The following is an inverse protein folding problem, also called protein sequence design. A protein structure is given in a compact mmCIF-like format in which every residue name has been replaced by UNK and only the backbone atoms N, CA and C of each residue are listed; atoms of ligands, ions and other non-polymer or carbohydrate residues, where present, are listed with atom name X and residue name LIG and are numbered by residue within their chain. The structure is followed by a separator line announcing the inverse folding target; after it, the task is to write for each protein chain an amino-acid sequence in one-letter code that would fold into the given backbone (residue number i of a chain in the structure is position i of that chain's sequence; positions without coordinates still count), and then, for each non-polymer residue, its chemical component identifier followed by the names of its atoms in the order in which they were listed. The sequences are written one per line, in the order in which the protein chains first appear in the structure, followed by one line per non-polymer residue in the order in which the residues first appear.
data_IF_421162869337
#
_entry.id   IF_421162869337
#
_cell.length_a   1.000
_cell.length_b   1.000
_cell.length_c   1.000
_cell.angle_alpha   90.00
_cell.angle_beta   90.00
_cell.angle_gamma   90.00
#
_symmetry.space_group_name_H-M   'P 1'
#
loop_
_entity.id
_entity.type
_entity.pdbx_description
1 polymer ?
#
# COMPACT_ATOMS: atom_id res chain seq x y z
N UNK A 1 16.27 -28.61 7.12
CA UNK A 1 15.18 -28.19 6.68
C UNK A 1 14.71 -29.40 5.63
N UNK A 2 13.97 -29.64 5.52
CA UNK A 2 12.99 -30.15 4.36
C UNK A 2 13.17 -29.55 3.08
N UNK A 3 13.60 -29.96 1.90
CA UNK A 3 13.89 -29.39 1.07
C UNK A 3 12.07 -29.27 0.17
N UNK A 4 11.58 -28.25 -0.16
CA UNK A 4 10.26 -28.23 -0.65
C UNK A 4 10.44 -27.38 -1.90
N UNK A 5 11.38 -27.55 -2.76
CA UNK A 5 11.49 -27.55 -4.01
C UNK A 5 12.43 -28.00 -5.07
N UNK A 6 12.61 -28.73 -5.93
CA UNK A 6 14.06 -29.64 -6.14
C UNK A 6 14.52 -28.28 -7.53
N UNK A 7 13.47 -28.01 -8.27
CA UNK A 7 14.02 -26.81 -9.02
C UNK A 7 14.17 -25.40 -8.41
N UNK A 8 15.59 -24.73 -9.12
CA UNK A 8 16.21 -23.88 -8.39
C UNK A 8 15.21 -22.59 -8.30
N UNK A 9 14.72 -22.03 -9.00
CA UNK A 9 13.83 -21.21 -9.55
C UNK A 9 12.24 -21.35 -8.67
N UNK A 10 12.04 -22.43 -8.49
CA UNK A 10 10.67 -22.79 -7.61
C UNK A 10 11.33 -22.63 -6.41
N UNK A 11 12.39 -23.21 -5.76
CA UNK A 11 13.35 -22.96 -4.43
C UNK A 11 13.09 -21.29 -4.07
N UNK A 12 13.54 -20.39 -4.84
CA UNK A 12 13.80 -19.25 -4.93
C UNK A 12 12.54 -18.32 -4.16
N UNK A 13 11.06 -18.68 -5.21
CA UNK A 13 9.67 -18.15 -5.18
C UNK A 13 9.21 -18.77 -3.77
N UNK A 14 9.25 -19.86 -3.17
CA UNK A 14 9.17 -20.33 -1.77
C UNK A 14 9.78 -19.87 -0.85
N UNK A 15 10.83 -19.65 -1.13
CA UNK A 15 12.01 -18.78 0.27
C UNK A 15 11.77 -17.21 -0.20
N UNK A 16 11.03 -16.74 -1.28
CA UNK A 16 10.54 -14.94 -1.51
C UNK A 16 9.40 -14.98 -0.56
N UNK A 17 8.49 -16.14 -0.74
CA UNK A 17 7.31 -16.07 -0.23
C UNK A 17 6.72 -16.83 0.77
N UNK A 18 7.20 -17.11 1.70
CA UNK A 18 7.21 -18.66 2.52
C UNK A 18 5.95 -18.89 2.96
N UNK A 19 5.50 -20.00 3.46
CA UNK A 19 3.75 -20.39 3.51
C UNK A 19 4.17 -21.33 5.26
N UNK A 20 3.55 -20.60 5.81
CA UNK A 20 3.90 -21.37 6.99
C UNK A 20 2.60 -21.92 7.61
N UNK A 21 2.43 -23.17 8.38
CA UNK A 21 0.98 -23.48 9.22
C UNK A 21 0.76 -23.02 10.69
N UNK A 22 -0.09 -22.69 11.06
CA UNK A 22 -0.05 -21.95 12.25
C UNK A 22 -0.84 -23.32 13.50
N UNK A 23 0.81 -23.33 14.58
CA UNK A 23 0.26 -24.61 15.14
C UNK A 23 -0.88 -24.35 15.91
N UNK A 24 -1.65 -25.45 16.50
CA UNK A 24 -2.32 -25.32 17.44
C UNK A 24 -2.61 -24.87 18.48
N UNK A 25 -1.69 -25.19 19.31
CA UNK A 25 -0.65 -24.82 20.38
C UNK A 25 0.48 -24.05 20.37
N UNK A 26 0.88 -22.94 21.36
CA UNK A 26 1.99 -22.38 21.67
C UNK A 26 1.94 -21.99 20.34
N UNK A 27 3.65 -20.80 20.52
CA UNK A 27 3.87 -19.87 19.00
C UNK A 27 4.62 -20.23 18.26
N UNK A 28 4.84 -19.97 17.23
CA UNK A 28 5.97 -20.31 15.99
C UNK A 28 6.69 -19.03 15.70
N UNK A 29 8.23 -19.83 16.57
CA UNK A 29 8.54 -18.43 16.41
C UNK A 29 9.23 -18.26 14.78
N UNK A 30 8.78 -19.09 13.39
CA UNK A 30 9.21 -18.22 12.24
C UNK A 30 7.86 -17.43 12.19
N UNK A 31 6.63 -17.94 12.84
CA UNK A 31 5.38 -16.57 12.10
C UNK A 31 5.89 -15.65 12.50
N UNK A 32 6.41 -15.58 13.86
CA UNK A 32 6.82 -14.26 15.33
C UNK A 32 7.92 -13.81 14.57
N UNK A 33 9.11 -14.18 13.74
CA UNK A 33 10.28 -13.96 13.09
C UNK A 33 9.48 -12.87 12.11
N UNK A 34 8.74 -13.67 11.12
CA UNK A 34 7.82 -12.81 10.17
C UNK A 34 7.45 -11.30 10.19
N UNK A 35 6.70 -11.44 11.19
CA UNK A 35 6.12 -10.33 11.68
C UNK A 35 6.72 -9.20 12.54
N UNK A 36 7.70 -9.74 13.05
CA UNK A 36 8.86 -8.96 13.59
C UNK A 36 9.94 -8.03 12.54
N UNK A 37 9.71 -8.58 11.24
CA UNK A 37 10.63 -8.83 10.40
C UNK A 37 10.19 -6.88 9.75
N UNK A 38 11.80 -6.34 9.64
CA UNK A 38 12.04 -5.21 9.27
C UNK A 38 10.90 -5.25 7.62
N UNK A 39 11.13 -6.08 7.12
CA UNK A 39 10.88 -5.95 5.83
C UNK A 39 10.70 -7.37 4.92
N UNK A 40 9.50 -7.87 4.05
CA UNK A 40 9.53 -9.05 3.89
C UNK A 40 8.26 -9.41 3.82
N UNK A 41 7.60 -10.51 3.28
CA UNK A 41 5.83 -11.38 3.12
C UNK A 41 5.91 -12.59 3.06
N UNK A 42 4.98 -13.27 3.65
CA UNK A 42 4.65 -14.68 3.95
C UNK A 42 3.10 -14.75 3.68
N UNK A 43 2.90 -15.94 4.06
CA UNK A 43 1.24 -16.34 4.48
C UNK A 43 1.58 -17.15 5.52
N UNK A 44 0.28 -17.02 6.45
CA UNK A 44 0.44 -17.74 7.49
C UNK A 44 -0.83 -18.75 7.01
N UNK A 45 -1.14 -19.94 7.29
CA UNK A 45 -2.65 -21.00 7.37
C UNK A 45 -2.90 -21.13 8.74
N UNK A 46 -4.07 -20.99 9.15
CA UNK A 46 -4.87 -21.06 10.10
C UNK A 46 -5.87 -21.90 9.71
N UNK A 47 -6.59 -22.24 10.98
CA UNK A 47 -8.20 -22.70 10.80
C UNK A 47 -9.24 -21.51 10.26
N UNK A 48 -8.74 -20.27 10.68
CA UNK A 48 -9.38 -19.42 10.13
C UNK A 48 -9.13 -18.76 8.57
N UNK A 49 -8.36 -19.33 7.94
CA UNK A 49 -8.09 -19.38 6.37
C UNK A 49 -6.30 -18.56 6.31
N UNK A 50 -5.89 -18.29 4.89
CA UNK A 50 -5.07 -17.73 5.04
C UNK A 50 -4.90 -16.21 5.17
N UNK A 51 -3.72 -16.17 5.99
CA UNK A 51 -3.14 -14.63 6.67
C UNK A 51 -2.18 -14.03 5.50
N UNK A 52 -1.78 -13.11 4.68
CA UNK A 52 -1.15 -12.23 4.13
C UNK A 52 -0.05 -11.36 5.18
N UNK A 53 1.10 -11.96 5.95
CA UNK A 53 1.89 -11.30 6.71
C UNK A 53 2.38 -10.07 6.02
N UNK A 54 2.55 -8.72 5.71
CA UNK A 54 3.71 -7.91 4.90
C UNK A 54 4.01 -7.11 5.95
N UNK A 55 5.52 -6.87 5.52
CA UNK A 55 6.39 -5.67 6.18
C UNK A 55 7.03 -5.38 4.84
N UNK A 56 7.25 -3.72 5.54
CA UNK A 56 7.72 -3.03 4.68
C UNK A 56 8.21 -2.30 6.12
N UNK A 57 9.44 -1.00 5.73
CA UNK A 57 9.88 -0.14 6.86
C UNK A 57 8.69 0.90 7.71
N UNK A 58 8.10 1.16 6.34
CA UNK A 58 6.71 1.96 6.88
C UNK A 58 5.35 1.55 6.79
N UNK A 59 5.64 -0.01 6.90
CA UNK A 59 3.71 -1.02 6.99
C UNK A 59 4.34 -2.14 7.61
N UNK A 60 3.16 -2.19 8.69
CA UNK A 60 2.79 -3.59 9.39
C UNK A 60 1.60 -4.21 8.61
N UNK A 61 1.14 -5.14 7.81
CA UNK A 61 -0.30 -5.56 7.58
C UNK A 61 -0.36 -7.15 7.76
N UNK A 62 -1.64 -6.99 8.42
CA UNK A 62 -1.64 -8.63 8.62
C UNK A 62 -3.42 -9.01 7.92
N UNK A 63 -3.35 -9.24 6.54
CA UNK A 63 -4.55 -8.98 6.06
C UNK A 63 -4.99 -10.53 5.61
N UNK A 64 -6.23 -10.84 6.12
CA UNK A 64 -7.29 -12.32 5.32
C UNK A 64 -7.16 -12.28 3.75
N UNK A 65 -6.54 -13.43 3.23
CA UNK A 65 -6.76 -13.32 1.26
C UNK A 65 -7.89 -14.20 1.18
N UNK A 66 -8.62 -15.16 2.13
CA UNK A 66 -9.79 -16.29 2.10
C UNK A 66 -10.64 -15.97 2.93
N UNK A 67 -12.15 -16.19 2.51
CA UNK A 67 -12.84 -16.69 3.61
C UNK A 67 -12.52 -17.49 4.42
N UNK A 68 -13.18 -17.81 5.22
CA UNK A 68 -12.52 -19.35 6.40
C UNK A 68 -12.80 -20.82 5.47
N UNK A 69 -12.23 -21.55 5.59
CA UNK A 69 -12.04 -22.51 5.06
C UNK A 69 -12.97 -23.47 5.50
N UNK A 70 -14.27 -24.46 4.73
CA UNK A 70 -14.84 -25.41 5.27
C UNK A 70 -14.49 -26.34 5.89
N UNK A 71 -13.14 -27.20 5.29
CA UNK A 71 -12.74 -28.35 5.45
C UNK A 71 -11.94 -27.97 7.08
N UNK A 72 -12.08 -29.02 7.80
CA UNK A 72 -11.21 -29.24 9.17
C UNK A 72 -10.32 -29.20 8.99
N UNK A 73 -8.88 -28.07 9.18
CA UNK A 73 -7.96 -27.97 9.01
C UNK A 73 -7.80 -27.84 10.89
N UNK A 74 -6.36 -28.65 11.04
CA UNK A 74 -5.78 -28.90 12.35
C UNK A 74 -4.71 -27.70 12.85
N UNK A 75 -4.98 -26.59 12.56
CA UNK A 75 -3.87 -25.77 12.92
C UNK A 75 -4.57 -24.84 13.65
N UNK A 76 -3.99 -23.57 13.99
CA UNK A 76 -4.28 -22.53 15.20
C UNK A 76 -4.65 -21.63 14.39
N UNK A 77 -5.29 -19.95 14.91
CA UNK A 77 -5.97 -19.68 14.45
C UNK A 77 -4.76 -18.55 13.75
N UNK A 78 -4.87 -17.98 12.53
CA UNK A 78 -3.81 -16.77 12.44
C UNK A 78 -4.05 -15.77 12.57
N UNK A 79 -5.57 -15.67 12.79
CA UNK A 79 -5.30 -14.41 13.96
C UNK A 79 -6.42 -12.82 12.96
N UNK A 80 -6.01 -12.10 13.63
CA UNK A 80 -7.12 -10.46 13.65
C UNK A 80 -6.28 -9.65 12.92
N UNK A 81 -6.96 -9.19 11.28
CA UNK A 81 -6.88 -8.21 10.40
C UNK A 81 -5.95 -7.15 11.22
N UNK A 82 -4.78 -6.51 10.51
CA UNK A 82 -4.46 -5.30 11.13
C UNK A 82 -3.37 -4.68 10.00
N UNK A 83 -3.21 -3.38 10.38
CA UNK A 83 -2.65 -2.04 9.70
C UNK A 83 -1.84 -1.40 10.29
N UNK A 84 -0.81 -1.25 10.55
CA UNK A 84 0.00 -0.22 11.52
C UNK A 84 1.25 0.31 10.04
N UNK A 85 0.80 1.71 10.27
CA UNK A 85 2.23 2.70 9.52
C UNK A 85 2.97 2.85 10.89
N UNK A 86 4.30 2.12 10.64
CA UNK A 86 5.04 2.47 11.34
C UNK A 86 6.22 3.75 11.09
N UNK A 87 6.06 4.58 9.86
CA UNK A 87 6.09 5.99 9.60
C UNK A 87 5.22 6.91 10.41
N UNK A 88 4.20 6.23 10.85
CA UNK A 88 3.27 7.59 11.83
C UNK A 88 2.18 7.77 10.31
N UNK A 89 1.84 9.21 10.70
CA UNK A 89 0.92 9.77 9.96
C UNK A 89 1.47 10.89 9.04
N UNK A 90 0.92 11.28 7.95
CA UNK A 90 1.59 12.62 7.61
C UNK A 90 1.48 13.57 7.68
N UNK A 91 2.46 14.53 7.76
CA UNK A 91 1.92 15.97 8.28
C UNK A 91 1.20 16.71 7.18
N UNK A 92 0.29 17.02 7.75
CA UNK A 92 -1.20 18.00 7.08
C UNK A 92 -0.30 18.60 5.85
N UNK A 93 0.94 19.82 6.24
CA UNK A 93 1.15 20.83 5.62
C UNK A 93 1.53 19.73 4.05
N UNK A 94 1.48 18.46 3.71
CA UNK A 94 1.83 17.63 2.62
C UNK A 94 1.07 17.87 1.84
N UNK A 95 -0.87 17.35 2.47
CA UNK A 95 -1.46 17.23 1.42
C UNK A 95 -1.91 19.07 0.77
N UNK A 96 -2.01 20.16 1.58
CA UNK A 96 -2.17 21.79 1.51
C UNK A 96 -1.44 21.72 0.06
N UNK A 97 -0.08 21.48 0.42
CA UNK A 97 0.93 21.84 -0.32
C UNK A 97 0.43 21.17 -1.76
N UNK A 98 0.65 19.45 -1.71
CA UNK A 98 -0.12 18.96 -3.27
C UNK A 98 -1.69 19.47 -3.81
N UNK A 99 -2.17 19.87 -3.31
CA UNK A 99 -3.78 20.42 -3.32
C UNK A 99 -3.55 21.52 -4.13
N UNK A 100 -2.68 22.65 -3.61
CA UNK A 100 -2.24 23.80 -4.13
C UNK A 100 -1.62 23.56 -5.52
N UNK A 101 -0.93 22.98 -5.70
CA UNK A 101 -0.15 22.61 -6.54
C UNK A 101 -0.94 21.85 -7.63
N UNK A 102 -2.13 21.09 -7.42
CA UNK A 102 -2.79 20.55 -8.48
C UNK A 102 -4.22 21.11 -8.72
N UNK A 103 -4.74 22.17 -8.29
CA UNK A 103 -5.48 23.33 -8.48
C UNK A 103 -4.12 24.68 -9.45
N UNK A 104 -3.39 24.16 -9.20
CA UNK A 104 -2.28 25.43 -10.01
C UNK A 104 -2.35 24.59 -11.46
N UNK A 105 -2.49 22.92 -11.72
CA UNK A 105 -2.28 22.35 -12.95
C UNK A 105 -3.86 22.34 -13.81
N UNK A 106 -4.63 22.85 -12.99
CA UNK A 106 -6.51 22.84 -13.49
C UNK A 106 -6.06 23.41 -15.47
N UNK A 107 -6.62 23.12 -16.04
CA UNK A 107 -7.45 21.85 -16.19
C UNK A 107 -7.14 20.31 -16.21
N UNK A 108 -6.20 20.41 -16.17
CA UNK A 108 -4.97 18.66 -17.05
C UNK A 108 -5.07 18.09 -15.15
N UNK A 109 -4.42 17.21 -15.51
CA UNK A 109 -3.90 16.05 -14.21
C UNK A 109 -2.78 16.18 -13.81
N UNK A 110 -2.40 16.15 -12.53
CA UNK A 110 -1.31 16.07 -12.03
C UNK A 110 -0.78 14.94 -11.06
N UNK A 111 -0.01 14.63 -10.75
CA UNK A 111 0.80 13.97 -9.77
C UNK A 111 1.62 14.32 -8.82
N UNK A 112 1.90 13.82 -7.57
CA UNK A 112 2.61 13.88 -6.57
C UNK A 112 3.37 12.31 -5.80
N UNK A 113 3.84 12.48 -4.96
CA UNK A 113 4.47 11.61 -4.71
C UNK A 113 4.58 11.64 -2.95
N UNK A 114 4.11 11.17 -1.92
CA UNK A 114 4.82 11.13 -0.56
C UNK A 114 5.81 10.27 -0.20
N UNK A 115 7.17 10.69 0.28
CA UNK A 115 8.39 9.96 0.03
C UNK A 115 8.22 10.00 1.84
N UNK A 116 8.94 8.82 2.52
CA UNK A 116 9.62 8.83 3.87
C UNK A 116 11.29 8.38 3.94
N UNK A 117 11.25 9.22 4.47
CA UNK A 117 13.00 9.10 4.94
C UNK A 117 13.20 8.31 6.29
N UNK A 118 13.60 6.59 6.31
CA UNK A 118 13.52 5.79 7.21
C UNK A 118 14.46 6.53 8.59
N UNK A 119 15.55 6.75 8.36
CA UNK A 119 16.86 7.15 8.95
C UNK A 119 16.58 8.36 10.07
N UNK A 120 15.64 9.29 9.35
CA UNK A 120 15.15 10.74 9.99
C UNK A 120 14.36 10.50 10.43
N UNK A 121 13.20 10.07 9.84
CA UNK A 121 11.67 9.76 10.11
C UNK A 121 10.88 11.14 9.29
N UNK A 122 11.75 12.02 8.14
CA UNK A 122 11.14 12.68 7.79
C UNK A 122 10.00 11.77 6.44
N UNK A 123 8.91 13.32 6.73
CA UNK A 123 8.25 13.30 5.38
C UNK A 123 8.75 14.61 4.04
N UNK A 124 7.97 13.77 2.88
CA UNK A 124 8.59 14.96 1.82
C UNK A 124 7.65 14.54 0.67
N UNK A 125 7.08 15.57 -0.21
CA UNK A 125 6.25 15.58 -1.03
C UNK A 125 7.47 15.71 -2.66
N UNK A 126 7.61 14.66 -3.34
CA UNK A 126 8.06 15.03 -4.77
C UNK A 126 6.89 15.12 -5.94
N UNK A 127 7.58 16.15 -6.73
CA UNK A 127 6.58 16.62 -8.05
C UNK A 127 7.28 15.47 -9.54
N UNK A 128 6.70 14.80 -9.83
CA UNK A 128 7.95 14.27 -10.71
C UNK A 128 7.74 14.71 -11.90
N UNK A 129 8.53 13.95 -12.86
CA UNK A 129 8.13 14.29 -14.33
C UNK A 129 7.28 14.35 -14.85
N UNK A 130 6.68 15.12 -15.36
CA UNK A 130 5.35 15.05 -16.15
C UNK A 130 5.70 14.90 -17.75
N UNK A 131 5.81 13.57 -18.37
CA UNK A 131 5.87 13.77 -19.63
C UNK A 131 4.66 13.83 -20.72
N UNK A 132 3.17 13.72 -20.46
CA UNK A 132 2.39 14.15 -20.66
C UNK A 132 1.35 14.25 -19.30
N UNK A 133 0.80 15.74 -19.90
CA UNK A 133 -0.68 15.70 -19.15
C UNK A 133 -1.94 16.18 -19.79
N UNK A 134 -3.23 16.06 -19.54
CA UNK A 134 -4.30 16.42 -20.38
C UNK A 134 -5.26 16.04 -19.35
N UNK A 135 -6.63 16.80 -19.39
CA UNK A 135 -7.80 16.79 -18.47
C UNK A 135 -8.36 15.25 -18.11
N UNK A 136 -7.85 13.97 -18.81
CA UNK A 136 -8.01 12.58 -18.76
C UNK A 136 -7.22 11.69 -18.95
N UNK A 137 -5.72 12.40 -19.15
CA UNK A 137 -4.50 11.23 -19.35
C UNK A 137 -3.49 12.29 -18.88
N UNK A 138 -2.66 11.15 -17.76
CA UNK A 138 -1.52 11.64 -17.01
C UNK A 138 -0.51 10.96 -17.36
N UNK A 139 0.61 10.70 -18.30
CA UNK A 139 2.06 10.13 -17.82
C UNK A 139 2.77 11.17 -17.31
N UNK A 140 3.60 10.44 -16.06
CA UNK A 140 4.69 10.66 -15.89
C UNK A 140 5.34 9.72 -15.21
N UNK A 141 7.15 10.41 -14.86
CA UNK A 141 7.74 9.29 -14.63
C UNK A 141 8.09 9.11 -12.55
N UNK A 142 8.02 8.17 -12.02
CA UNK A 142 8.43 7.79 -10.68
C UNK A 142 9.17 8.49 -9.87
N UNK A 143 9.62 8.80 -8.79
CA UNK A 143 10.96 9.28 -8.79
C UNK A 143 11.87 8.15 -8.01
N UNK A 144 13.01 8.55 -8.68
CA UNK A 144 14.11 7.27 -8.53
C UNK A 144 14.10 7.57 -6.79
N UNK A 145 14.48 6.55 -5.89
CA UNK A 145 14.31 7.17 -4.73
C UNK A 145 15.85 7.04 -4.01
N UNK A 146 16.43 7.68 -3.27
CA UNK A 146 17.98 7.75 -2.76
C UNK A 146 17.62 6.53 -1.87
N UNK A 147 18.73 5.97 -1.21
CA UNK A 147 18.75 5.25 0.15
C UNK A 147 18.29 5.64 1.08
N UNK A 148 17.32 4.54 1.63
CA UNK A 148 16.72 4.89 3.25
C UNK A 148 15.26 5.85 2.72
N UNK A 149 15.30 6.26 1.48
CA UNK A 149 13.49 6.83 1.23
C UNK A 149 12.52 5.73 0.22
N UNK A 150 11.61 5.85 1.08
CA UNK A 150 10.49 5.14 0.51
C UNK A 150 9.17 5.73 -0.17
N UNK A 151 9.08 5.50 -0.70
CA UNK A 151 7.02 5.67 -1.43
C UNK A 151 6.63 5.55 -0.46
N UNK A 152 5.71 6.33 0.04
CA UNK A 152 4.56 5.41 0.63
C UNK A 152 3.02 5.61 0.47
N UNK A 153 3.32 7.22 -0.78
CA UNK A 153 1.88 7.74 -1.33
C UNK A 153 2.19 7.94 -2.95
N UNK A 154 1.22 7.52 -4.25
CA UNK A 154 1.49 7.67 -5.14
C UNK A 154 -0.59 8.20 -5.16
N UNK A 155 -0.15 9.84 -5.81
CA UNK A 155 -1.19 10.43 -5.65
C UNK A 155 -1.78 11.17 -6.87
N UNK A 156 -1.99 10.98 -7.83
CA UNK A 156 -3.22 12.26 -8.88
C UNK A 156 -4.25 12.86 -8.83
N UNK A 157 -4.29 13.64 -9.66
CA UNK A 157 -5.35 14.35 -9.39
C UNK A 157 -6.31 13.90 -10.89
N UNK A 158 -7.68 14.06 -11.32
CA UNK A 158 -8.56 13.90 -12.26
C UNK A 158 -9.05 15.13 -12.94
N UNK A 159 -8.40 16.20 -12.16
CA UNK A 159 -8.49 17.57 -12.10
C UNK A 159 -10.12 18.07 -11.58
N UNK A 160 -10.74 18.56 -12.66
CA UNK A 160 -12.48 18.59 -12.95
C UNK A 160 -13.69 17.42 -12.48
N UNK A 161 -13.03 16.15 -12.88
CA UNK A 161 -13.77 14.92 -13.10
C UNK A 161 -13.63 14.53 -11.71
N UNK A 162 -14.60 13.32 -11.98
CA UNK A 162 -14.59 12.60 -10.27
C UNK A 162 -13.25 11.56 -9.30
N UNK A 163 -13.33 11.66 -8.52
CA UNK A 163 -11.98 10.40 -8.15
C UNK A 163 -12.76 9.38 -7.86
N UNK A 164 -12.06 8.46 -8.87
CA UNK A 164 -11.91 6.92 -8.97
C UNK A 164 -11.05 6.58 -9.85
N UNK A 165 -10.36 5.08 -8.88
CA UNK A 165 -9.37 3.85 -10.31
C UNK A 165 -9.93 3.99 -11.37
N UNK A 166 -9.21 4.32 -12.06
CA UNK A 166 -9.59 3.57 -13.24
C UNK A 166 -8.63 2.01 -13.88
N UNK A 167 -8.85 1.63 -15.03
CA UNK A 167 -8.43 -0.03 -15.36
C UNK A 167 -6.93 0.37 -15.40
N UNK A 168 -6.18 1.31 -15.99
CA UNK A 168 -4.80 1.91 -16.34
C UNK A 168 -4.17 2.37 -14.79
N UNK A 169 -4.77 2.59 -13.88
CA UNK A 169 -4.27 2.57 -12.40
C UNK A 169 -4.27 1.29 -11.32
N UNK A 170 -5.61 0.31 -12.02
CA UNK A 170 -5.37 -0.46 -11.58
C UNK A 170 -4.14 -2.05 -11.69
N UNK A 171 -3.81 -1.82 -13.49
CA UNK A 171 -2.66 -2.28 -13.66
C UNK A 171 -1.56 -1.53 -13.13
N UNK A 172 -0.87 -0.20 -13.08
CA UNK A 172 -0.08 0.35 -12.62
C UNK A 172 0.23 -0.21 -11.12
N UNK A 173 -0.77 0.00 -9.88
CA UNK A 173 -1.17 -0.41 -8.63
C UNK A 173 -0.80 -2.09 -8.22
N UNK A 174 -0.83 -2.92 -9.26
CA UNK A 174 -0.89 -4.38 -9.29
C UNK A 174 -0.24 -5.33 -8.80
N UNK A 175 1.53 -4.27 -8.80
CA UNK A 175 2.47 -5.11 -8.26
C UNK A 175 3.22 -4.35 -7.24
N UNK A 176 2.61 -2.95 -6.80
CA UNK A 176 3.23 -2.62 -5.98
C UNK A 176 2.33 -2.32 -4.18
N UNK A 177 3.66 -2.06 -3.21
CA UNK A 177 3.26 -1.84 -1.52
C UNK A 177 3.19 -0.44 -1.82
N UNK A 178 2.09 0.10 -1.61
CA UNK A 178 1.54 1.84 -1.66
C UNK A 178 0.54 2.05 -1.04
N UNK A 179 0.32 3.56 -0.40
CA UNK A 179 -1.18 4.07 -0.31
C UNK A 179 -1.47 4.67 -2.27
N UNK A 180 -2.17 4.42 -2.97
CA UNK A 180 -3.21 5.11 -4.19
C UNK A 180 -4.18 6.11 -3.40
N UNK A 181 -4.08 7.35 -3.98
CA UNK A 181 -4.98 8.56 -3.66
C UNK A 181 -5.41 9.12 -4.90
N UNK A 182 -6.63 9.17 -5.68
CA UNK A 182 -7.31 10.15 -6.10
C UNK A 182 -7.51 11.36 -6.06
N UNK A 183 -7.28 12.23 -6.36
CA UNK A 183 -8.11 13.80 -5.84
C UNK A 183 -9.03 13.78 -7.22
N UNK A 184 -10.59 14.22 -7.19
CA UNK A 184 -11.29 14.74 -8.24
C UNK A 184 -12.28 15.92 -7.69
N UNK A 185 -12.77 16.94 -8.63
CA UNK A 185 -13.82 17.94 -8.22
C UNK A 185 -12.49 19.26 -7.57
N UNK A 186 -11.60 19.42 -8.29
CA UNK A 186 -10.45 19.95 -7.95
C UNK A 186 -11.31 21.92 -7.38
N UNK A 187 -12.14 21.81 -8.48
CA UNK A 187 -12.64 23.24 -8.71
C UNK A 187 -14.44 23.34 -7.88
N UNK A 188 -14.46 22.38 -7.25
CA UNK A 188 -15.28 22.94 -6.34
C UNK A 188 -15.65 23.13 -5.10
N UNK A 189 -15.86 24.11 -4.62
CA UNK A 189 -16.43 24.48 -3.05
C UNK A 189 -16.44 24.30 -2.26
N UNK A 190 -16.99 23.06 -2.29
CA UNK A 190 -17.32 21.88 -0.91
C UNK A 190 -15.83 21.48 -0.38
N UNK A 191 -14.75 21.50 -1.28
CA UNK A 191 -13.63 20.50 -1.25
C UNK A 191 -13.59 19.51 -2.54
N UNK A 192 -12.35 18.79 -2.49
CA UNK A 192 -12.35 17.67 -3.65
C UNK A 192 -13.10 16.36 -3.06
N UNK A 193 -13.21 15.77 -4.32
CA UNK A 193 -13.81 14.32 -4.12
C UNK A 193 -12.17 13.58 -3.84
N UNK A 194 -12.19 12.03 -3.20
CA UNK A 194 -11.18 11.35 -2.69
C UNK A 194 -11.72 9.96 -3.17
N UNK A 195 -10.76 9.40 -3.55
CA UNK A 195 -10.75 7.87 -3.86
C UNK A 195 -9.71 7.20 -2.72
N UNK A 196 -9.14 6.39 -2.41
CA UNK A 196 -7.80 6.14 -2.17
C UNK A 196 -8.01 3.97 -2.06
N UNK A 197 -6.71 3.68 -1.89
CA UNK A 197 -6.86 2.46 -1.28
C UNK A 197 -4.89 2.17 -1.11
N UNK A 198 -5.29 0.72 -0.15
CA UNK A 198 -3.88 0.61 -0.09
C UNK A 198 -3.85 -0.59 -0.91
N UNK A 199 -2.28 -0.79 -1.81
CA UNK A 199 -2.17 -1.73 -2.81
C UNK A 199 -1.13 -2.86 -1.94
N UNK A 200 -1.53 -3.69 -1.95
CA UNK A 200 -0.77 -4.67 -0.91
C UNK A 200 -0.70 -6.07 -1.64
N UNK A 201 0.31 -6.88 -1.79
CA UNK A 201 0.28 -8.69 -2.57
C UNK A 201 -0.67 -8.77 -3.55
N UNK A 202 -0.72 -7.40 -4.44
CA UNK A 202 -1.82 -7.81 -5.42
C UNK A 202 -3.11 -7.14 -5.40
N UNK A 203 -3.40 -7.25 -3.93
CA UNK A 203 -4.67 -6.95 -3.20
C UNK A 203 -4.74 -5.23 -3.62
N UNK A 204 -6.10 -5.07 -3.70
CA UNK A 204 -6.57 -3.06 -3.42
C UNK A 204 -7.88 -3.14 -2.36
N UNK A 205 -6.67 -3.04 -1.21
CA UNK A 205 -7.70 -2.38 0.52
C UNK A 205 -8.34 -1.34 0.34
N UNK A 206 -9.67 -1.04 0.17
CA UNK A 206 -10.21 0.15 0.74
C UNK A 206 -9.90 1.04 1.63
N UNK A 207 -8.95 2.37 1.94
CA UNK A 207 -8.68 2.68 2.75
C UNK A 207 -9.73 4.56 3.14
N UNK A 208 -10.53 3.77 4.08
CA UNK A 208 -11.79 5.34 4.13
C UNK A 208 -11.16 6.21 4.72
N UNK A 209 -10.03 6.52 5.65
CA UNK A 209 -9.37 7.77 6.43
C UNK A 209 -7.80 7.58 5.84
N UNK A 210 -7.60 8.69 5.24
CA UNK A 210 -6.05 9.11 4.56
C UNK A 210 -5.23 9.01 5.67
N UNK A 211 -3.92 8.72 5.38
CA UNK A 211 -2.91 8.40 6.73
C UNK A 211 -2.10 10.12 6.87
N UNK A 212 -2.93 11.20 6.64
CA UNK A 212 -2.70 11.82 7.22
C UNK A 212 -2.83 12.55 8.12
N UNK A 213 -1.90 13.79 9.12
CA UNK A 213 -2.43 14.69 10.05
C UNK A 213 -3.75 15.60 10.62
N UNK A 214 -4.43 14.90 11.83
CA UNK A 214 -5.86 15.38 11.66
C UNK A 214 -6.85 14.98 10.84
N UNK A 215 -6.88 13.67 10.23
CA UNK A 215 -7.84 12.97 9.39
C UNK A 215 -8.15 13.49 8.35
N UNK A 216 -8.25 12.81 7.39
CA UNK A 216 -9.11 13.05 6.44
C UNK A 216 -10.13 11.99 5.50
N UNK A 217 -10.98 11.76 5.81
CA UNK A 217 -11.98 10.68 5.28
C UNK A 217 -12.17 10.67 3.64
N UNK A 218 -12.29 9.33 3.28
CA UNK A 218 -12.52 9.31 2.01
C UNK A 218 -13.53 9.17 1.51
N UNK A 219 -14.25 9.28 0.03
CA UNK A 219 -15.62 9.25 -0.30
C UNK A 219 -16.23 7.50 -0.57
#
# INVERSE_FOLDING_TARGET
MTTLAQDPTAAAVLAAVPCYPVPPNGRSPVLDALREARSGHGLAVGADGVMLILRRPWLALDVPITSPMEAYIPYGNAGSRSAELRCGLIPRVHIEEILASFRAALPNEAAAFILWNEATGQFSVDFPVIDEATPSRLVYRPPALPPEWHMICDIHSHGRGTAFFSATDDADDAHSTKISIVFGRLDQPDGPAIASRLCAGGMFLPLPRLPFAGGIDAD
#
